data_IF_105782235693
#
_entry.id   IF_105782235693
#
_cell.length_a   1.000
_cell.length_b   1.000
_cell.length_c   1.000
_cell.angle_alpha   90.00
_cell.angle_beta   90.00
_cell.angle_gamma   90.00
#
_symmetry.space_group_name_H-M   'P 1'
#
loop_
_entity.id
_entity.type
_entity.pdbx_description
1 polymer ?
#
# COMPACT_ATOMS: atom_id res chain seq x y z
N UNK A 1 7.77 -6.09 -33.68
CA UNK A 1 7.69 -5.77 -33.76
C UNK A 1 6.44 -6.36 -33.32
N UNK A 2 5.69 -6.99 -33.09
CA UNK A 2 5.25 -7.26 -33.12
C UNK A 2 4.78 -8.20 -31.88
N UNK A 3 5.60 -8.21 -31.23
CA UNK A 3 6.15 -8.53 -30.06
C UNK A 3 5.53 -7.99 -29.16
N UNK A 4 4.86 -7.04 -29.15
CA UNK A 4 4.47 -6.39 -28.75
C UNK A 4 2.99 -7.10 -27.91
N UNK A 5 2.75 -7.84 -28.23
CA UNK A 5 1.83 -8.75 -27.62
C UNK A 5 2.06 -9.04 -25.84
N UNK A 6 3.29 -8.91 -25.85
CA UNK A 6 3.80 -9.24 -24.86
C UNK A 6 3.00 -8.54 -23.59
N UNK A 7 2.98 -7.12 -24.00
CA UNK A 7 2.45 -6.04 -23.55
C UNK A 7 0.77 -6.39 -23.24
N UNK A 8 0.79 -6.77 -23.84
CA UNK A 8 -0.97 -7.22 -24.48
C UNK A 8 -1.38 -8.19 -22.86
N UNK A 9 0.08 -8.96 -22.41
CA UNK A 9 -0.39 -10.00 -21.51
C UNK A 9 -0.24 -9.49 -20.42
N UNK A 10 -0.28 -8.02 -19.94
CA UNK A 10 -0.11 -7.50 -19.01
C UNK A 10 -1.36 -7.45 -18.36
N UNK A 11 -1.88 -7.93 -17.16
CA UNK A 11 -2.97 -7.83 -16.34
C UNK A 11 -3.45 -6.36 -16.27
N UNK A 12 -4.84 -6.20 -16.18
CA UNK A 12 -5.53 -4.46 -15.98
C UNK A 12 -4.68 -3.90 -14.80
N UNK A 13 -5.14 -2.76 -14.43
CA UNK A 13 -4.43 -2.65 -13.20
C UNK A 13 -5.84 -1.54 -12.64
N UNK A 14 -5.93 -1.71 -11.10
CA UNK A 14 -7.22 -1.03 -10.99
C UNK A 14 -6.29 0.26 -9.87
N UNK A 15 -7.10 1.56 -9.74
CA UNK A 15 -6.03 2.41 -9.68
C UNK A 15 -6.63 2.40 -7.61
N UNK A 16 -6.48 2.44 -7.14
CA UNK A 16 -6.38 2.02 -5.56
C UNK A 16 -7.51 3.19 -5.02
N UNK A 17 -7.69 4.28 -5.61
CA UNK A 17 -8.64 4.96 -5.32
C UNK A 17 -9.68 4.42 -5.02
N UNK A 18 -10.27 3.30 -6.81
CA UNK A 18 -11.04 2.96 -7.06
C UNK A 18 -11.71 1.72 -5.49
N UNK A 19 -10.88 1.07 -5.45
CA UNK A 19 -10.66 -0.04 -3.91
C UNK A 19 -10.67 0.54 -3.13
N UNK A 20 -10.37 1.81 -2.86
CA UNK A 20 -10.85 2.10 -1.35
C UNK A 20 -11.50 3.12 -0.90
N UNK A 21 -12.02 2.68 0.20
CA UNK A 21 -13.24 3.66 0.91
C UNK A 21 -12.66 5.15 1.44
N UNK A 22 -10.86 4.67 2.39
CA UNK A 22 -10.68 5.53 2.79
C UNK A 22 -9.07 5.60 2.69
N UNK A 23 -8.47 6.78 2.09
CA UNK A 23 -6.64 6.88 2.04
C UNK A 23 -6.65 7.77 2.93
N UNK A 24 -5.77 7.85 3.69
CA UNK A 24 -5.53 9.23 5.06
C UNK A 24 -4.10 8.56 5.36
N UNK A 25 -3.46 9.76 5.96
CA UNK A 25 -2.04 9.81 6.91
C UNK A 25 -2.30 10.03 7.97
N UNK A 26 -1.72 10.31 8.98
CA UNK A 26 -1.51 11.40 10.02
C UNK A 26 -0.74 10.62 11.08
N UNK A 27 -0.23 11.70 11.64
CA UNK A 27 0.79 11.26 12.96
C UNK A 27 0.50 10.39 13.39
N UNK A 28 1.92 9.56 13.96
CA UNK A 28 1.67 8.36 15.49
C UNK A 28 3.08 9.06 16.20
N UNK A 29 2.53 9.89 16.68
CA UNK A 29 3.87 10.72 17.18
C UNK A 29 4.98 11.65 16.54
N UNK A 30 5.61 12.62 17.24
CA UNK A 30 6.54 13.60 16.29
C UNK A 30 6.89 12.85 15.18
N UNK A 31 7.80 11.70 15.32
CA UNK A 31 8.31 11.32 14.64
C UNK A 31 8.15 9.94 13.36
N UNK A 32 6.76 9.51 13.65
CA UNK A 32 6.18 8.25 12.77
C UNK A 32 5.16 8.89 12.03
N UNK A 33 4.29 8.41 10.83
CA UNK A 33 3.31 8.70 10.44
C UNK A 33 2.35 7.66 9.65
N UNK A 34 1.39 7.50 10.08
CA UNK A 34 0.73 6.21 10.02
C UNK A 34 0.23 6.48 8.54
N UNK A 35 -0.05 5.52 7.25
CA UNK A 35 -1.14 5.67 5.93
C UNK A 35 -1.95 4.46 6.53
N UNK A 36 -3.39 4.88 6.32
CA UNK A 36 -4.52 4.13 6.58
C UNK A 36 -5.39 3.55 5.04
N UNK A 37 -5.57 2.61 4.75
CA UNK A 37 -5.93 2.05 3.71
C UNK A 37 -7.29 1.33 4.42
N UNK A 38 -8.92 1.58 3.74
CA UNK A 38 -9.54 0.92 4.13
C UNK A 38 -10.12 0.39 2.71
N UNK A 39 -10.42 -0.56 2.53
CA UNK A 39 -10.98 -0.89 1.22
C UNK A 39 -12.57 -1.38 1.59
N UNK A 40 -13.00 -1.11 0.11
CA UNK A 40 -14.61 -0.76 0.24
C UNK A 40 -15.43 -2.68 0.31
N UNK A 41 -14.34 -3.43 -0.27
CA UNK A 41 -14.45 -4.91 0.00
C UNK A 41 -13.80 -6.05 0.56
N UNK A 42 -14.04 -7.26 0.94
CA UNK A 42 -13.69 -8.24 0.95
C UNK A 42 -12.19 -8.73 -0.48
N UNK A 43 -13.35 -8.13 -1.29
CA UNK A 43 -12.38 -8.75 -2.39
C UNK A 43 -11.34 -7.76 -2.89
N UNK A 44 -11.52 -6.14 -2.65
CA UNK A 44 -10.67 -5.35 -3.20
C UNK A 44 -9.63 -5.55 -2.12
N UNK A 45 -9.54 -5.64 -0.90
CA UNK A 45 -8.73 -5.88 0.25
C UNK A 45 -7.63 -7.08 0.45
N UNK A 46 -8.82 -8.11 -0.29
CA UNK A 46 -7.62 -9.52 -0.46
C UNK A 46 -6.88 -9.42 -1.94
N UNK A 47 -7.35 -8.94 -2.73
CA UNK A 47 -6.49 -8.09 -4.19
C UNK A 47 -5.37 -7.45 -3.98
N UNK A 48 -5.43 -6.67 -2.66
CA UNK A 48 -4.73 -5.29 -2.75
C UNK A 48 -3.37 -6.62 -2.37
N UNK A 49 -3.73 -7.15 -0.70
CA UNK A 49 -3.03 -7.57 -0.69
C UNK A 49 -1.96 -8.80 -1.20
N UNK A 50 -2.94 -9.46 -1.83
CA UNK A 50 -2.12 -10.61 -2.85
C UNK A 50 -1.35 -9.79 -3.91
N UNK A 51 -1.18 -8.92 -4.37
CA UNK A 51 -0.91 -7.87 -5.40
C UNK A 51 0.55 -7.55 -5.09
N UNK A 52 0.64 -7.50 -3.57
CA UNK A 52 2.14 -7.30 -3.41
C UNK A 52 2.53 -6.06 -3.76
N UNK A 53 1.71 -4.63 -4.07
CA UNK A 53 1.88 -3.34 -4.17
C UNK A 53 2.17 -2.89 -2.56
N UNK A 54 1.62 -3.43 -1.77
CA UNK A 54 2.28 -2.83 -0.28
C UNK A 54 3.01 -3.79 0.35
N UNK A 55 4.77 -3.54 -0.16
CA UNK A 55 5.57 -4.18 0.41
C UNK A 55 6.20 -3.08 1.22
N UNK A 56 7.32 -3.30 2.06
CA UNK A 56 8.07 -2.39 2.70
C UNK A 56 8.88 -2.12 1.55
N UNK A 57 9.43 -2.43 0.60
CA UNK A 57 10.06 -2.39 -0.41
C UNK A 57 9.40 -1.27 -1.24
N UNK A 58 8.30 -1.84 -1.90
CA UNK A 58 7.27 -0.84 -2.96
C UNK A 58 7.12 0.07 -1.92
N UNK A 59 6.43 0.75 -0.66
CA UNK A 59 6.48 1.85 -0.24
C UNK A 59 7.28 2.41 0.10
N UNK A 60 8.64 1.84 0.21
CA UNK A 60 9.57 2.67 0.24
C UNK A 60 10.43 3.67 -0.58
N UNK A 61 9.59 3.07 -1.48
CA UNK A 61 10.18 3.08 -3.24
C UNK A 61 9.41 4.90 -3.14
N UNK A 62 8.19 4.34 -3.18
CA UNK A 62 6.75 5.47 -3.68
C UNK A 62 7.06 6.68 -2.96
N UNK A 63 7.46 6.06 -1.78
CA UNK A 63 7.80 7.72 -0.67
C UNK A 63 9.39 8.29 -1.00
N UNK A 64 10.07 7.42 -1.43
CA UNK A 64 11.70 7.62 -1.49
C UNK A 64 12.05 7.74 -0.50
N UNK A 65 12.02 6.68 0.54
CA UNK A 65 12.88 6.64 1.69
C UNK A 65 13.40 5.58 1.66
N UNK A 66 14.52 4.93 2.54
CA UNK A 66 14.82 3.36 2.60
C UNK A 66 13.85 2.63 2.96
N UNK A 67 14.10 1.02 3.07
CA UNK A 67 13.02 0.42 3.23
C UNK A 67 13.07 0.39 4.80
N UNK A 68 14.26 0.66 5.36
CA UNK A 68 14.22 0.51 7.04
C UNK A 68 13.28 1.85 7.63
N UNK A 69 13.06 2.89 6.88
CA UNK A 69 12.09 3.44 7.45
C UNK A 69 10.75 3.57 7.33
N UNK A 70 10.28 2.02 6.89
CA UNK A 70 9.02 1.69 6.96
C UNK A 70 8.87 1.10 7.94
N UNK A 71 8.84 1.90 9.14
CA UNK A 71 8.79 0.99 10.22
C UNK A 71 7.72 -0.17 10.52
N UNK A 72 6.70 -0.52 10.33
CA UNK A 72 5.42 -1.41 10.02
C UNK A 72 4.53 -1.62 8.88
N UNK A 73 4.08 -2.41 9.03
CA UNK A 73 3.15 -2.44 7.56
C UNK A 73 2.15 -4.11 8.38
N UNK A 74 0.78 -3.82 8.19
CA UNK A 74 -0.45 -4.07 9.16
C UNK A 74 -1.44 -4.95 8.11
N UNK A 75 -1.86 -5.46 8.07
CA UNK A 75 -2.87 -6.02 7.33
C UNK A 75 -4.33 -6.40 8.27
N UNK A 76 -5.31 -5.61 8.50
CA UNK A 76 -5.81 -6.13 9.58
C UNK A 76 -7.39 -6.48 8.94
N UNK A 77 -7.84 -7.57 8.83
CA UNK A 77 -8.93 -8.21 8.14
C UNK A 77 -10.09 -7.46 8.57
N UNK A 78 -10.33 -7.60 9.92
CA UNK A 78 -11.71 -7.10 10.09
C UNK A 78 -12.45 -6.14 9.97
N UNK A 79 -11.58 -4.68 9.74
CA UNK A 79 -11.62 -3.68 8.94
C UNK A 79 -11.44 -3.51 7.43
N UNK A 80 -11.04 -4.99 6.93
CA UNK A 80 -10.14 -4.68 5.93
C UNK A 80 -9.18 -3.60 5.05
N UNK A 81 -8.46 -3.17 6.12
CA UNK A 81 -7.53 -2.07 6.01
C UNK A 81 -5.72 -2.69 6.10
N UNK A 82 -5.46 -1.63 5.55
CA UNK A 82 -4.20 -1.90 5.59
C UNK A 82 -3.05 -0.59 6.58
N UNK A 83 -2.15 -0.78 7.19
CA UNK A 83 -1.85 0.27 7.99
C UNK A 83 -0.14 0.60 7.99
N UNK A 84 0.35 1.34 7.35
CA UNK A 84 1.63 1.83 7.06
C UNK A 84 2.00 2.57 8.18
N UNK A 85 3.56 2.14 8.75
CA UNK A 85 4.12 3.28 9.61
C UNK A 85 5.33 3.27 8.86
N UNK A 86 5.73 4.89 8.51
CA UNK A 86 6.78 5.61 8.39
C UNK A 86 8.04 6.26 9.12
N UNK A 87 9.03 6.44 9.40
CA UNK A 87 9.38 7.46 9.79
C UNK A 87 9.52 8.71 9.55
N UNK A 88 9.19 9.76 9.88
CA UNK A 88 8.86 11.18 9.38
C UNK A 88 10.63 11.25 8.91
N UNK A 89 10.77 11.96 7.95
CA UNK A 89 11.96 12.77 7.45
C UNK A 89 12.27 13.60 8.25
N UNK A 90 11.11 14.70 8.86
CA UNK A 90 11.47 16.23 9.27
C UNK A 90 10.17 15.81 10.83
N UNK A 91 10.57 16.00 11.59
CA UNK A 91 9.39 15.65 12.80
C UNK A 91 8.71 16.33 12.47
N UNK A 92 7.36 16.09 13.32
CA UNK A 92 6.12 17.05 13.43
C UNK A 92 6.19 18.54 14.01
N UNK A 93 6.21 19.71 13.29
CA UNK A 93 6.24 20.77 13.76
C UNK A 93 7.48 21.26 14.24
N UNK A 94 8.73 20.25 13.70
CA UNK A 94 10.03 21.02 13.40
C UNK A 94 10.16 21.96 12.32
N UNK A 95 11.00 22.85 12.68
CA UNK A 95 11.07 23.50 11.38
C UNK A 95 11.99 22.87 10.26
N UNK A 96 10.84 23.77 8.84
CA UNK A 96 11.00 22.95 7.79
C UNK A 96 9.74 21.90 7.34
N UNK A 97 8.78 21.89 8.73
CA UNK A 97 7.80 21.12 8.21
C UNK A 97 6.30 21.84 7.89
N UNK A 98 5.96 21.52 7.06
CA UNK A 98 4.70 22.44 5.95
C UNK A 98 3.79 21.18 6.53
N UNK A 99 3.72 20.28 6.93
CA UNK A 99 2.34 19.52 7.34
C UNK A 99 2.39 18.71 8.53
N UNK A 100 2.02 19.63 9.61
CA UNK A 100 2.32 19.43 10.95
C UNK A 100 1.36 17.96 11.74
N UNK A 101 0.09 18.36 10.95
CA UNK A 101 -1.03 17.01 11.62
C UNK A 101 -0.66 15.70 10.93
N UNK A 102 0.59 15.55 9.78
CA UNK A 102 0.51 14.39 9.20
C UNK A 102 -0.61 14.35 8.00
N UNK A 103 -1.37 14.92 7.64
CA UNK A 103 -2.64 14.66 6.96
C UNK A 103 -2.31 14.94 5.55
N UNK A 104 -1.54 15.31 5.15
CA UNK A 104 -1.21 15.48 3.41
C UNK A 104 -0.30 14.36 2.83
N UNK A 105 0.34 13.93 3.76
CA UNK A 105 1.20 12.65 3.25
C UNK A 105 0.65 11.63 2.73
N UNK A 106 -0.58 10.97 2.67
CA UNK A 106 -0.91 9.85 1.76
C UNK A 106 -1.25 10.23 0.14
N UNK A 107 -0.72 11.65 -0.50
CA UNK A 107 -1.07 11.56 -2.26
C UNK A 107 -0.13 10.78 -2.61
N UNK A 108 1.36 10.18 -2.93
CA UNK A 108 1.91 9.41 -3.23
C UNK A 108 0.98 8.16 -3.37
N UNK A 109 0.14 7.48 -2.45
CA UNK A 109 -0.77 6.23 -2.67
C UNK A 109 -2.23 6.85 -3.11
N UNK A 110 -2.26 8.00 -3.69
CA UNK A 110 -3.24 8.08 -4.81
C UNK A 110 -2.73 7.64 -5.94
N UNK A 111 -1.69 7.32 -6.81
CA UNK A 111 -1.56 7.19 -7.61
C UNK A 111 -1.02 6.12 -8.06
N UNK A 112 -1.27 5.00 -7.18
CA UNK A 112 -0.90 3.34 -6.92
C UNK A 112 -1.79 2.60 -7.35
N UNK A 113 -1.71 1.51 -8.56
CA UNK A 113 -2.46 0.79 -9.07
C UNK A 113 -2.21 -0.38 -8.42
N UNK A 114 -3.11 -1.62 -8.60
CA UNK A 114 -3.42 -2.45 -7.75
C UNK A 114 -3.51 -3.57 -9.08
N UNK A 115 -2.51 -4.38 -9.59
CA UNK A 115 -2.91 -5.73 -10.58
C UNK A 115 -3.97 -6.23 -10.53
N UNK A 116 -4.88 -6.42 -11.12
CA UNK A 116 -5.81 -7.52 -11.16
C UNK A 116 -5.65 -8.87 -11.21
N UNK A 117 -5.07 -9.22 -11.96
CA UNK A 117 -4.48 -10.55 -12.09
C UNK A 117 -3.61 -11.46 -11.28
N UNK A 118 -2.70 -10.12 -10.87
CA UNK A 118 -1.38 -10.52 -10.30
C UNK A 118 -1.47 -11.53 -9.19
N UNK A 119 -2.05 -11.00 -8.22
CA UNK A 119 -2.54 -11.76 -6.95
C UNK A 119 -3.09 -13.25 -7.41
N UNK A 120 -3.82 -13.53 -7.99
CA UNK A 120 -4.51 -14.73 -8.27
C UNK A 120 -3.39 -15.40 -8.62
N UNK A 121 -2.61 -15.39 -9.52
CA UNK A 121 -1.33 -15.86 -10.35
C UNK A 121 -0.46 -16.66 -9.15
N UNK A 122 -0.29 -15.69 -8.53
CA UNK A 122 0.40 -15.81 -7.19
C UNK A 122 -0.02 -16.74 -6.45
N UNK A 123 -1.15 -15.76 -5.95
CA UNK A 123 -2.02 -16.29 -4.96
C UNK A 123 -1.85 -17.88 -4.73
N UNK A 124 -2.91 -18.52 -5.95
CA UNK A 124 -3.27 -19.68 -6.28
C UNK A 124 -1.98 -20.24 -5.70
N UNK A 125 -1.07 -20.40 -5.96
CA UNK A 125 0.18 -21.03 -5.38
C UNK A 125 0.46 -21.24 -3.51
N UNK A 126 0.24 -20.02 -3.63
CA UNK A 126 0.75 -19.72 -2.29
C UNK A 126 -0.17 -20.07 -1.51
N UNK A 127 -1.16 -19.52 -1.82
CA UNK A 127 -2.24 -19.89 -1.24
C UNK A 127 -2.46 -20.99 -0.57
N UNK A 128 -2.07 -21.51 -1.37
CA UNK A 128 -2.38 -23.32 -0.78
C UNK A 128 -1.63 -23.80 0.14
N UNK A 129 -0.63 -23.11 0.38
CA UNK A 129 0.24 -22.85 1.87
C UNK A 129 -0.01 -21.86 2.91
N UNK A 130 -0.36 -21.07 2.42
CA UNK A 130 -0.10 -19.73 3.53
C UNK A 130 -1.67 -20.15 3.85
N UNK A 131 -2.37 -21.05 4.22
CA UNK A 131 -3.10 -20.57 4.53
C UNK A 131 -2.52 -21.01 5.84
N UNK A 132 -2.72 -21.41 5.71
CA UNK A 132 -2.66 -22.21 7.03
C UNK A 132 -1.97 -21.25 7.94
N UNK A 133 -2.62 -21.09 7.76
CA UNK A 133 -2.03 -20.37 8.51
C UNK A 133 -2.24 -19.62 9.20
N UNK A 134 -2.60 -19.77 9.46
CA UNK A 134 -2.84 -19.04 9.76
C UNK A 134 -2.90 -19.10 10.84
#
# INVERSE_FOLDING_TARGET
>A
MTNRPTRAARPPAIPLTRLARVIRSKNAGPFELTLDVLFKTGRGFRLARESGVFTRRRIARLYRVRPGDVLGLLWFEPARAVKVTLRRRIPSGAPGDSDIYGAQQHAPLLALTVPEGAGTTAGSAEKGRARPTP
#
